data_IF_632698594922
#
_entry.id   IF_632698594922
#
_cell.length_a   1.000
_cell.length_b   1.000
_cell.length_c   1.000
_cell.angle_alpha   90.00
_cell.angle_beta   90.00
_cell.angle_gamma   90.00
#
_symmetry.space_group_name_H-M   'P 1'
#
loop_
_entity.id
_entity.type
_entity.pdbx_description
1 polymer ?
#
# COMPACT_ATOMS: atom_id res chain seq x y z
N UNK A 1 -23.68 -11.99 -7.85
CA UNK A 1 -22.53 -11.99 -7.68
C UNK A 1 -22.55 -10.82 -7.16
N UNK A 2 -22.00 -9.94 -5.77
CA UNK A 2 -22.13 -9.14 -5.18
C UNK A 2 -20.58 -8.16 -6.12
N UNK A 3 -21.05 -7.24 -7.12
CA UNK A 3 -19.87 -7.16 -8.16
C UNK A 3 -19.08 -6.31 -6.97
N UNK A 4 -17.55 -6.06 -7.92
CA UNK A 4 -16.01 -5.13 -7.17
C UNK A 4 -16.38 -3.60 -6.44
N UNK A 5 -16.36 -3.78 -5.37
CA UNK A 5 -16.68 -2.41 -4.99
C UNK A 5 -15.70 -1.26 -4.94
N UNK A 6 -15.58 -0.24 -5.73
CA UNK A 6 -14.14 0.93 -5.19
C UNK A 6 -14.52 2.11 -4.76
N UNK A 7 -13.78 2.73 -3.63
CA UNK A 7 -14.30 3.94 -3.51
C UNK A 7 -12.57 4.33 -2.92
N UNK A 8 -12.84 5.86 -2.94
CA UNK A 8 -11.53 6.73 -2.17
C UNK A 8 -11.58 6.97 -0.78
N UNK A 9 -10.97 6.63 -0.09
CA UNK A 9 -10.61 6.87 1.30
C UNK A 9 -9.69 7.08 1.23
N UNK A 10 -9.67 7.93 3.39
CA UNK A 10 -8.03 8.03 3.74
C UNK A 10 -7.91 6.93 4.43
N UNK A 11 -6.54 6.58 4.60
CA UNK A 11 -5.70 5.24 5.25
C UNK A 11 -4.59 5.39 5.95
N UNK A 12 -4.00 5.09 6.98
CA UNK A 12 -2.89 5.29 7.75
C UNK A 12 -2.13 6.60 7.71
N UNK A 13 -2.82 7.47 7.04
CA UNK A 13 -2.33 8.90 7.15
C UNK A 13 -1.99 9.54 5.68
N UNK A 14 -2.54 8.63 5.11
CA UNK A 14 -2.39 9.27 3.50
C UNK A 14 -3.97 9.31 3.23
N UNK A 15 -4.04 10.47 2.46
CA UNK A 15 -5.47 11.05 2.15
C UNK A 15 -5.82 10.49 0.89
N UNK A 16 -5.08 9.74 -0.22
CA UNK A 16 -5.80 9.43 -1.37
C UNK A 16 -5.40 8.08 -1.32
N UNK A 17 -5.95 7.54 -0.87
CA UNK A 17 -6.39 5.96 -1.05
C UNK A 17 -7.46 4.88 -1.79
N UNK A 18 -7.32 3.85 -2.19
CA UNK A 18 -8.68 3.57 -3.22
C UNK A 18 -8.78 1.97 -1.94
N UNK A 19 -10.05 1.86 -1.54
CA UNK A 19 -10.70 0.77 -0.80
C UNK A 19 -11.25 -0.25 -1.67
N UNK A 20 -10.78 -1.32 -2.30
CA UNK A 20 -11.43 -2.09 -3.61
C UNK A 20 -12.02 -3.45 -2.67
N UNK A 21 -13.44 -3.97 -2.93
CA UNK A 21 -13.44 -5.33 -2.42
C UNK A 21 -14.76 -5.95 -2.96
N UNK A 22 -14.89 -7.44 -3.06
CA UNK A 22 -15.80 -8.00 -3.25
C UNK A 22 -16.83 -8.55 -2.35
N UNK A 23 -17.04 -8.02 -1.18
CA UNK A 23 -17.25 -8.31 0.01
C UNK A 23 -16.96 -9.16 0.94
N UNK A 24 -15.79 -10.13 0.72
CA UNK A 24 -15.57 -11.06 1.30
C UNK A 24 -13.58 -10.43 1.45
N UNK A 25 -12.83 -10.18 0.43
CA UNK A 25 -11.68 -9.15 0.19
C UNK A 25 -11.59 -7.78 0.52
N UNK A 26 -11.14 -7.41 1.11
CA UNK A 26 -10.73 -5.69 1.10
C UNK A 26 -9.04 -5.60 0.47
N UNK A 27 -8.79 -4.77 -0.11
CA UNK A 27 -6.84 -3.94 -0.76
C UNK A 27 -7.66 -2.68 -0.34
N UNK A 28 -6.04 -2.37 0.13
CA UNK A 28 -6.20 -0.52 0.45
C UNK A 28 -5.15 -0.43 -0.41
N UNK A 29 -4.96 0.46 -1.47
CA UNK A 29 -4.25 1.22 -2.51
C UNK A 29 -3.68 2.29 -2.11
N UNK A 30 -2.20 2.32 -2.15
CA UNK A 30 -2.08 4.64 -1.68
C UNK A 30 -1.71 4.73 -3.09
N UNK A 31 -2.28 6.01 -3.67
CA UNK A 31 -1.65 6.86 -4.77
C UNK A 31 -0.90 8.43 -4.10
N UNK A 32 -0.29 8.49 -3.08
CA UNK A 32 0.31 8.93 -2.41
C UNK A 32 1.88 8.52 -2.31
N UNK A 33 2.16 7.03 -2.51
CA UNK A 33 3.41 6.97 -2.32
C UNK A 33 3.01 5.11 -3.57
N UNK A 34 4.33 4.97 -3.63
CA UNK A 34 4.29 3.15 -4.65
C UNK A 34 4.12 3.51 -5.81
N UNK A 35 3.73 2.55 -6.79
CA UNK A 35 2.35 1.61 -6.51
C UNK A 35 2.33 0.52 -5.06
N UNK A 36 1.74 0.55 -4.48
CA UNK A 36 1.61 -0.02 -3.01
C UNK A 36 0.10 -0.78 -2.33
N UNK A 37 0.01 -2.09 -2.58
CA UNK A 37 -1.24 -2.42 -1.46
C UNK A 37 -0.32 -2.43 -0.47
N UNK A 38 -1.42 -1.33 0.76
CA UNK A 38 -0.90 -1.02 1.87
C UNK A 38 -1.64 -2.13 3.20
N UNK A 39 -2.98 -2.57 2.78
CA UNK A 39 -3.62 -3.49 3.18
C UNK A 39 -4.23 -4.61 2.06
N UNK A 40 -4.35 -5.65 2.68
CA UNK A 40 -5.23 -7.33 2.36
C UNK A 40 -5.41 -7.93 2.99
N UNK A 41 -6.45 -7.80 3.44
CA UNK A 41 -7.37 -8.64 4.55
C UNK A 41 -9.11 -9.08 4.42
N UNK A 42 -9.74 -9.76 5.30
CA UNK A 42 -11.03 -9.67 4.92
C UNK A 42 -11.89 -8.15 5.12
N UNK A 43 -12.57 -8.61 4.78
CA UNK A 43 -13.55 -7.26 4.82
C UNK A 43 -13.98 -7.12 6.44
N UNK A 44 -13.80 -6.42 6.91
CA UNK A 44 -13.76 -5.98 8.68
C UNK A 44 -13.21 -6.87 9.46
N UNK A 45 -11.86 -7.58 8.70
CA UNK A 45 -11.50 -8.13 9.29
C UNK A 45 -10.14 -8.01 9.39
N UNK A 46 -9.08 -9.22 9.87
CA UNK A 46 -7.90 -9.23 10.30
C UNK A 46 -6.75 -8.70 8.84
N UNK A 47 -5.99 -7.90 8.96
CA UNK A 47 -4.94 -7.37 7.38
C UNK A 47 -4.04 -8.70 7.77
N UNK A 48 -3.59 -9.39 6.81
CA UNK A 48 -2.72 -10.35 6.50
C UNK A 48 -1.16 -9.35 5.96
N UNK A 49 -1.05 -7.85 5.65
CA UNK A 49 0.37 -6.87 5.22
C UNK A 49 0.31 -6.56 6.82
N UNK A 50 1.53 -6.81 7.38
CA UNK A 50 2.72 -5.34 8.17
C UNK A 50 2.43 -4.37 7.57
N UNK A 51 2.16 -3.35 8.52
CA UNK A 51 2.47 -1.93 8.85
C UNK A 51 3.12 -1.46 9.42
N UNK A 52 4.43 -0.66 9.36
CA UNK A 52 5.06 -0.18 9.65
C UNK A 52 4.56 1.15 10.76
N UNK A 53 4.48 1.29 11.62
CA UNK A 53 3.71 2.83 12.42
C UNK A 53 4.60 3.57 11.87
N UNK A 54 5.37 4.05 12.04
CA UNK A 54 6.21 4.90 11.96
C UNK A 54 6.43 5.71 10.88
N UNK A 55 6.33 4.58 9.79
CA UNK A 55 6.08 5.13 8.24
C UNK A 55 5.01 5.52 7.75
N UNK A 56 3.88 5.58 8.48
CA UNK A 56 2.48 4.99 7.53
C UNK A 56 2.77 6.73 7.53
N UNK A 57 1.91 7.33 6.29
CA UNK A 57 1.39 8.22 6.27
C UNK A 57 2.41 9.46 5.75
N UNK A 58 3.73 9.10 6.02
CA UNK A 58 5.03 9.76 5.25
C UNK A 58 5.52 9.58 3.43
N UNK A 59 5.42 10.85 2.67
CA UNK A 59 6.62 10.96 2.06
C UNK A 59 7.60 11.53 1.57
N UNK A 60 8.44 11.81 0.29
CA UNK A 60 8.92 12.36 0.51
C UNK A 60 11.00 12.22 1.10
N UNK A 61 11.08 10.99 1.62
CA UNK A 61 12.05 10.62 1.95
C UNK A 61 13.11 10.42 0.91
N UNK A 62 14.35 10.66 1.14
CA UNK A 62 15.75 10.57 0.39
C UNK A 62 16.01 9.49 0.44
N UNK A 63 15.39 8.04 0.76
CA UNK A 63 15.99 6.94 0.86
C UNK A 63 14.82 5.76 1.06
N UNK A 64 15.19 4.70 0.90
CA UNK A 64 14.46 3.69 0.33
C UNK A 64 13.24 3.30 1.50
N UNK A 65 12.05 3.27 2.25
CA UNK A 65 10.98 3.33 3.28
C UNK A 65 10.53 1.88 3.15
N UNK A 66 10.70 1.20 4.29
CA UNK A 66 9.90 -0.42 4.22
C UNK A 66 8.31 0.04 3.57
N UNK A 67 7.92 0.80 4.92
CA UNK A 67 6.43 1.19 4.55
C UNK A 67 5.31 0.06 5.50
N UNK A 68 5.41 -1.35 5.18
CA UNK A 68 4.97 -2.32 5.24
C UNK A 68 4.07 -2.34 4.06
N UNK A 69 2.91 -3.58 3.74
CA UNK A 69 2.52 -3.51 2.33
C UNK A 69 2.87 -4.59 1.29
N UNK A 70 2.74 -4.34 0.57
CA UNK A 70 3.09 -4.97 -1.09
C UNK A 70 3.57 -3.77 -2.20
N UNK A 71 4.66 -4.26 -2.63
CA UNK A 71 5.77 -3.30 -3.38
C UNK A 71 5.86 -3.72 -4.50
N UNK A 72 6.00 -3.36 -5.82
CA UNK A 72 6.87 -3.62 -7.05
C UNK A 72 8.37 -4.00 -6.35
N UNK A 73 8.83 -5.14 -6.85
CA UNK A 73 10.55 -5.53 -6.27
C UNK A 73 10.67 -6.17 -7.67
N UNK A 74 12.12 -5.85 -8.16
CA UNK A 74 12.56 -6.22 -9.20
C UNK A 74 14.37 -7.09 -9.21
N UNK A 75 14.22 -7.97 -9.40
CA UNK A 75 15.56 -8.92 -9.15
C UNK A 75 16.67 -8.74 -10.30
N UNK A 76 17.79 -9.21 -9.90
CA UNK A 76 18.29 -9.37 -8.97
C UNK A 76 18.41 -8.19 -7.82
N UNK A 77 18.63 -8.41 -6.38
CA UNK A 77 18.25 -7.62 -5.58
C UNK A 77 19.47 -6.26 -5.33
N UNK A 78 19.48 -6.04 -6.21
CA UNK A 78 20.58 -4.55 -6.29
C UNK A 78 20.03 -3.09 -5.74
N UNK A 79 20.87 -2.41 -5.56
CA UNK A 79 21.05 -0.75 -5.23
C UNK A 79 21.32 -0.25 -6.59
N UNK A 80 19.83 0.97 -6.96
CA UNK A 80 19.04 1.47 -7.07
C UNK A 80 17.94 0.63 -7.10
N UNK A 81 17.98 -0.48 -8.61
CA UNK A 81 16.78 -1.28 -8.58
C UNK A 81 15.49 -1.41 -7.63
N UNK A 82 16.36 -2.41 -7.27
CA UNK A 82 15.17 -3.22 -5.99
C UNK A 82 14.46 -2.07 -4.79
N UNK A 83 15.43 -1.11 -4.20
CA UNK A 83 15.84 -0.07 -3.68
C UNK A 83 15.26 1.51 -4.22
N UNK A 84 14.52 1.68 -5.20
CA UNK A 84 14.05 2.45 -5.87
C UNK A 84 13.00 3.40 -4.72
N UNK A 85 13.10 4.44 -4.96
CA UNK A 85 12.35 5.02 -4.00
C UNK A 85 10.96 5.21 -4.75
N UNK A 86 10.04 5.30 -3.50
CA UNK A 86 8.81 5.26 -4.05
C UNK A 86 7.43 6.09 -3.78
N UNK A 87 8.11 7.49 -3.56
CA UNK A 87 7.68 8.43 -2.77
C UNK A 87 6.48 9.08 -3.87
N UNK A 88 6.28 9.06 -4.95
CA UNK A 88 5.21 9.01 -5.81
C UNK A 88 5.06 7.51 -6.36
N UNK A 89 3.49 7.73 -7.30
CA UNK A 89 3.23 6.72 -8.24
C UNK A 89 3.85 6.59 -9.82
#
# INVERSE_FOLDING_TARGET
MKGTQIEKVAYGGWPNCYRLTDGEIALIVTTDVGPRIIYCGFTGGQNFFYQLPDQMGKSGEDHWCMRGGHRLWIAPEIVPDSYALDNGP
#
